data_IF_796888278405
#
_entry.id   IF_796888278405
#
_cell.length_a   1.000
_cell.length_b   1.000
_cell.length_c   1.000
_cell.angle_alpha   90.00
_cell.angle_beta   90.00
_cell.angle_gamma   90.00
#
_symmetry.space_group_name_H-M   'P 1'
#
loop_
_entity.id
_entity.type
_entity.pdbx_description
1 polymer ?
#
# COMPACT_ATOMS: atom_id res chain seq x y z
N UNK A 1 6.99 -2.12 -20.45
CA UNK A 1 5.62 -1.54 -19.65
C UNK A 1 5.91 -1.64 -18.32
N UNK A 2 6.03 -0.75 -17.73
CA UNK A 2 6.21 -0.64 -16.30
C UNK A 2 5.87 -1.53 -15.31
N UNK A 3 6.06 -2.19 -13.92
CA UNK A 3 5.00 -3.28 -13.38
C UNK A 3 3.99 -1.88 -12.96
N UNK A 4 2.42 -1.98 -13.09
CA UNK A 4 1.48 -1.48 -12.15
C UNK A 4 2.50 -1.20 -10.53
N UNK A 5 2.71 -0.25 -10.21
CA UNK A 5 2.89 0.28 -8.19
C UNK A 5 4.42 -0.09 -8.66
N UNK A 6 5.20 0.15 -9.56
CA UNK A 6 6.72 0.17 -9.46
C UNK A 6 6.99 1.35 -9.41
N UNK A 7 6.33 2.07 -9.44
CA UNK A 7 6.60 3.43 -9.33
C UNK A 7 6.37 4.00 -7.50
N UNK A 8 5.66 3.46 -7.01
CA UNK A 8 5.03 3.66 -5.84
C UNK A 8 6.40 3.05 -4.59
N UNK A 9 6.48 1.80 -5.10
CA UNK A 9 7.36 0.94 -4.21
C UNK A 9 8.76 1.51 -4.80
N UNK A 10 9.09 2.45 -5.63
CA UNK A 10 10.27 2.94 -5.28
C UNK A 10 10.25 4.16 -4.22
N UNK A 11 8.92 4.75 -3.87
CA UNK A 11 9.03 5.99 -2.93
C UNK A 11 8.95 6.98 -4.21
N UNK A 12 8.27 6.71 -5.30
CA UNK A 12 7.34 7.59 -6.40
C UNK A 12 6.06 7.41 -6.38
N UNK A 13 5.55 8.82 -5.97
CA UNK A 13 3.87 8.78 -6.56
C UNK A 13 3.03 8.25 -7.28
N UNK A 14 2.37 7.15 -7.25
CA UNK A 14 1.77 6.29 -8.22
C UNK A 14 0.22 6.44 -8.48
N UNK A 15 -0.34 6.39 -8.90
CA UNK A 15 -1.69 6.17 -9.32
C UNK A 15 -2.23 4.83 -9.85
N UNK A 16 -2.90 4.29 -8.78
CA UNK A 16 -3.33 2.70 -8.31
C UNK A 16 -4.61 2.51 -9.16
N UNK A 17 -5.15 2.59 -10.00
CA UNK A 17 -6.76 2.34 -10.33
C UNK A 17 -7.60 1.14 -10.30
N UNK A 18 -6.47 0.07 -10.34
CA UNK A 18 -7.21 -1.62 -10.31
C UNK A 18 -7.12 -1.81 -8.50
N UNK A 19 -7.79 -2.77 -8.36
CA UNK A 19 -7.45 -3.33 -6.60
C UNK A 19 -5.50 -4.29 -7.55
N UNK A 20 -4.67 -3.51 -6.68
CA UNK A 20 -3.68 -4.79 -6.69
C UNK A 20 -3.10 -4.59 -4.92
N UNK A 21 -2.25 -5.96 -4.88
CA UNK A 21 -1.70 -5.51 -3.58
C UNK A 21 -0.40 -6.65 -3.78
N UNK A 22 0.26 -5.56 -2.37
CA UNK A 22 1.75 -5.29 -2.95
C UNK A 22 2.32 -5.50 -1.85
N UNK A 23 3.35 -6.22 -1.59
CA UNK A 23 4.01 -7.22 -0.89
C UNK A 23 5.26 -6.43 -0.52
N UNK A 24 5.21 -5.60 0.83
CA UNK A 24 6.31 -4.82 1.36
C UNK A 24 7.56 -5.43 1.59
N UNK A 25 8.87 -5.03 1.18
CA UNK A 25 10.36 -5.74 0.58
C UNK A 25 10.80 -5.29 2.26
N UNK A 26 10.95 -3.75 1.61
CA UNK A 26 11.91 -3.08 2.76
C UNK A 26 11.34 -1.62 3.24
N UNK A 27 10.43 -1.31 2.59
CA UNK A 27 9.71 -0.10 3.65
C UNK A 27 9.17 -0.07 4.53
N UNK A 28 8.76 1.16 5.31
CA UNK A 28 8.30 0.91 6.54
C UNK A 28 6.65 1.99 6.49
N UNK A 29 6.82 2.31 5.44
CA UNK A 29 5.33 3.14 5.88
C UNK A 29 4.62 3.01 4.31
N UNK A 30 3.58 3.35 4.29
CA UNK A 30 2.92 3.57 3.18
C UNK A 30 1.58 4.63 3.13
N UNK A 31 1.84 5.75 2.49
CA UNK A 31 0.90 6.57 2.43
C UNK A 31 0.04 6.24 1.28
N UNK A 32 -1.28 6.40 0.83
CA UNK A 32 -1.66 5.96 0.15
C UNK A 32 -3.58 6.88 0.40
N UNK A 33 -3.72 8.15 -0.56
CA UNK A 33 -5.03 8.91 -0.74
C UNK A 33 -5.97 7.98 -1.95
N UNK A 34 -7.24 7.81 -1.36
CA UNK A 34 -8.32 6.97 -2.25
C UNK A 34 -8.90 6.67 -1.72
N UNK A 35 -9.92 5.55 -2.46
CA UNK A 35 -11.41 5.05 -2.00
C UNK A 35 -10.89 3.98 -0.91
N UNK A 36 -9.80 2.86 -1.17
CA UNK A 36 -9.47 1.82 -0.44
C UNK A 36 -7.98 1.42 -0.07
N UNK A 37 -7.74 1.39 1.06
CA UNK A 37 -5.78 1.01 1.35
C UNK A 37 -5.86 -0.13 2.58
N UNK A 38 -5.90 -1.44 2.38
CA UNK A 38 -5.88 -2.25 3.48
C UNK A 38 -4.69 -3.16 3.64
N UNK A 39 -4.37 -2.78 4.75
CA UNK A 39 -2.90 -3.78 5.38
C UNK A 39 -3.42 -5.25 6.24
N UNK A 40 -2.47 -6.45 5.30
CA UNK A 40 -2.75 -7.50 6.18
C UNK A 40 -1.28 -8.32 6.69
N UNK A 41 -1.03 -8.04 8.29
CA UNK A 41 0.29 -8.24 8.62
C UNK A 41 0.79 -9.51 7.87
N UNK A 42 2.22 -9.72 7.98
CA UNK A 42 3.17 -11.17 7.65
C UNK A 42 2.20 -11.89 9.06
N UNK A 43 1.62 -13.00 8.48
CA UNK A 43 1.48 -14.39 9.03
C UNK A 43 0.02 -13.99 9.90
N UNK A 44 -0.59 -13.09 9.24
CA UNK A 44 -1.85 -13.00 9.79
C UNK A 44 -3.08 -13.46 8.72
N UNK A 45 -3.91 -14.01 9.24
CA UNK A 45 -5.24 -14.33 8.67
C UNK A 45 -6.16 -13.33 7.99
N UNK A 46 -6.16 -12.10 8.26
CA UNK A 46 -7.37 -11.23 9.10
C UNK A 46 -6.46 -10.09 8.48
N UNK A 47 -7.05 -8.63 7.47
CA UNK A 47 -6.35 -7.25 7.62
C UNK A 47 -6.64 -6.44 8.96
N UNK A 48 -5.57 -6.12 9.37
CA UNK A 48 -5.38 -5.51 10.76
C UNK A 48 -6.43 -4.20 10.54
N UNK A 49 -6.58 -3.34 9.56
CA UNK A 49 -6.63 -2.08 9.49
C UNK A 49 -7.88 -1.94 8.24
N UNK A 50 -8.97 -1.43 8.69
CA UNK A 50 -10.08 -1.42 7.78
C UNK A 50 -9.77 -0.44 6.26
N UNK A 51 -10.29 -1.15 5.00
CA UNK A 51 -10.48 -0.16 4.01
C UNK A 51 -10.64 0.99 4.09
N UNK A 52 -9.26 2.50 4.48
CA UNK A 52 -9.50 3.64 4.57
C UNK A 52 -8.57 5.03 3.86
N UNK A 53 -7.99 5.32 3.70
CA UNK A 53 -6.94 6.59 3.67
C UNK A 53 -5.97 6.51 4.91
N UNK A 54 -5.17 6.42 4.06
CA UNK A 54 -3.86 6.33 5.26
C UNK A 54 -3.32 8.06 5.77
N UNK A 55 -3.82 8.82 5.42
CA UNK A 55 -3.85 10.37 5.20
C UNK A 55 -2.19 10.82 5.39
N UNK A 56 -1.99 12.24 5.54
CA UNK A 56 -0.64 12.76 5.39
C UNK A 56 0.58 12.09 5.94
N UNK A 57 0.00 11.00 7.44
CA UNK A 57 0.49 10.90 8.32
C UNK A 57 1.30 9.46 7.83
N UNK A 58 0.49 8.68 6.88
CA UNK A 58 0.80 7.54 6.26
C UNK A 58 0.21 5.90 7.51
N UNK A 59 0.35 4.84 7.02
CA UNK A 59 0.69 3.62 7.88
C UNK A 59 1.42 2.98 8.16
N UNK A 60 2.19 2.73 9.31
CA UNK A 60 3.28 2.37 9.32
C UNK A 60 3.07 0.54 8.74
N UNK A 61 4.06 -0.07 8.10
CA UNK A 61 4.21 -1.01 7.17
C UNK A 61 5.33 -2.12 7.72
N UNK A 62 5.54 -2.94 7.34
CA UNK A 62 6.81 -4.25 7.82
C UNK A 62 7.25 -5.31 6.91
N UNK A 63 8.07 -5.70 6.51
CA UNK A 63 8.44 -6.25 5.51
C UNK A 63 7.65 -7.64 5.99
N UNK A 64 6.93 -8.12 4.69
CA UNK A 64 5.89 -9.15 4.04
C UNK A 64 4.75 -8.97 4.51
N UNK A 65 4.44 -7.67 4.83
CA UNK A 65 2.87 -7.08 4.90
C UNK A 65 2.30 -7.17 3.65
N UNK A 66 0.93 -7.52 3.26
CA UNK A 66 0.33 -7.31 2.45
C UNK A 66 -0.87 -6.06 1.95
N UNK A 67 -0.61 -5.17 0.93
CA UNK A 67 -1.16 -3.83 1.16
C UNK A 67 -2.01 -3.74 -0.17
N UNK A 68 -3.31 -4.21 0.31
CA UNK A 68 -4.41 -3.85 -1.14
C UNK A 68 -4.94 -2.07 -1.09
N UNK A 69 -4.43 -1.77 -2.15
CA UNK A 69 -4.76 -0.26 -2.87
C UNK A 69 -5.45 -0.72 -4.01
N UNK A 70 -6.44 0.33 -3.96
CA UNK A 70 -7.86 0.45 -4.83
C UNK A 70 -8.35 1.95 -5.62
N UNK A 71 -8.34 2.18 -6.37
CA UNK A 71 -8.02 4.12 -7.05
C UNK A 71 -7.84 4.80 -5.88
N UNK A 72 -6.20 4.76 -5.58
CA UNK A 72 -5.69 5.31 -4.82
C UNK A 72 -4.22 6.06 -5.73
N UNK A 73 -3.74 7.43 -5.18
CA UNK A 73 -2.34 7.87 -5.62
C UNK A 73 -1.42 7.59 -4.46
N UNK A 74 -0.70 6.03 -4.56
CA UNK A 74 -0.04 5.43 -3.62
C UNK A 74 1.49 5.87 -3.64
N UNK A 75 2.72 5.64 -2.23
CA UNK A 75 4.03 5.42 -2.21
C UNK A 75 4.01 5.07 -1.23
N UNK A 76 5.23 3.75 -1.20
CA UNK A 76 5.76 3.34 -0.09
C UNK A 76 7.38 3.79 0.62
N UNK A 77 7.37 4.14 1.55
CA UNK A 77 8.66 4.83 2.42
C UNK A 77 9.65 4.18 3.43
#
# INVERSE_FOLDING_TARGET
MTEIGENALNGIEEYIEGPHTFTVTVQEKVRADGMMVQIKRAGKSFPEKPAKRTGQAGWSVKKGDEVLVYRANTRFE
#
